data_IF_959779150966
#
_entry.id   IF_959779150966
#
_cell.length_a   1.000
_cell.length_b   1.000
_cell.length_c   1.000
_cell.angle_alpha   90.00
_cell.angle_beta   90.00
_cell.angle_gamma   90.00
#
_symmetry.space_group_name_H-M   'P 1'
#
loop_
_entity.id
_entity.type
_entity.pdbx_description
1 polymer ?
#
# COMPACT_ATOMS: atom_id res chain seq x y z
N UNK A 1 -2.57 -23.10 -16.47
CA UNK A 1 -2.51 -21.91 -17.09
C UNK A 1 -1.48 -20.76 -16.40
N UNK A 2 -0.62 -20.86 -17.15
CA UNK A 2 0.69 -19.75 -16.62
C UNK A 2 0.58 -19.30 -15.49
N UNK A 3 1.23 -19.43 -14.24
CA UNK A 3 1.70 -18.93 -13.65
C UNK A 3 3.17 -18.22 -13.96
N UNK A 4 3.61 -16.85 -13.97
CA UNK A 4 4.85 -16.22 -14.47
C UNK A 4 5.83 -17.18 -13.19
N UNK A 5 6.44 -17.87 -13.93
CA UNK A 5 7.52 -18.19 -12.57
C UNK A 5 8.60 -17.74 -12.01
N UNK A 6 7.93 -16.29 -11.31
CA UNK A 6 8.47 -15.49 -10.16
C UNK A 6 7.84 -16.12 -8.99
N UNK A 7 8.74 -17.01 -8.34
CA UNK A 7 8.73 -17.60 -6.85
C UNK A 7 8.46 -16.56 -6.06
N UNK A 8 7.35 -16.00 -5.00
CA UNK A 8 7.27 -15.38 -4.37
C UNK A 8 8.08 -14.56 -3.64
N UNK A 9 9.36 -15.55 -3.21
CA UNK A 9 10.31 -15.84 -2.78
C UNK A 9 11.42 -14.57 -3.53
N UNK A 10 11.20 -14.76 -4.61
CA UNK A 10 11.97 -14.23 -5.37
C UNK A 10 11.93 -12.64 -5.82
N UNK A 11 10.54 -12.61 -5.44
CA UNK A 11 9.92 -11.05 -5.90
C UNK A 11 10.40 -10.59 -4.01
N UNK A 12 10.21 -11.04 -2.95
CA UNK A 12 10.63 -10.75 -1.95
C UNK A 12 12.35 -10.89 -2.10
N UNK A 13 13.50 -11.42 -2.37
CA UNK A 13 14.65 -11.25 -2.35
C UNK A 13 15.27 -9.56 -3.07
N UNK A 14 14.30 -9.44 -4.38
CA UNK A 14 14.72 -8.04 -4.82
C UNK A 14 14.12 -6.94 -4.23
N UNK A 15 13.11 -7.04 -3.14
CA UNK A 15 12.20 -6.00 -2.43
C UNK A 15 13.03 -5.64 -1.00
N UNK A 16 13.39 -7.08 -0.52
CA UNK A 16 14.86 -6.86 0.59
C UNK A 16 16.06 -6.23 0.28
N UNK A 17 16.53 -6.37 -0.86
CA UNK A 17 17.60 -5.76 -1.02
C UNK A 17 17.52 -4.41 -1.61
N UNK A 18 16.32 -4.01 -2.63
CA UNK A 18 16.03 -2.87 -2.44
C UNK A 18 15.78 -1.47 -1.28
N UNK A 19 15.49 -2.72 -0.24
CA UNK A 19 15.21 -2.03 1.53
C UNK A 19 16.15 -1.72 1.83
N UNK A 20 17.56 -2.67 1.25
CA UNK A 20 18.82 -2.45 2.51
C UNK A 20 19.62 -1.42 1.48
N UNK A 21 19.64 -1.55 0.32
CA UNK A 21 20.62 -0.60 -0.45
C UNK A 21 19.99 0.67 -0.65
N UNK A 22 19.05 0.83 -0.72
CA UNK A 22 18.50 2.40 -1.05
C UNK A 22 18.53 3.28 -0.19
N UNK A 23 18.83 3.08 1.12
CA UNK A 23 18.03 3.91 2.44
C UNK A 23 18.40 5.15 2.77
N UNK A 24 19.69 5.15 2.27
CA UNK A 24 19.95 6.89 2.23
C UNK A 24 19.53 7.89 0.92
N UNK A 25 19.52 7.42 -0.08
CA UNK A 25 18.57 7.63 -1.14
C UNK A 25 17.21 7.98 -0.84
N UNK A 26 16.70 7.41 -0.21
CA UNK A 26 15.08 7.39 0.06
C UNK A 26 14.83 8.19 1.09
N UNK A 27 15.91 8.53 2.34
CA UNK A 27 16.00 9.10 3.27
C UNK A 27 16.02 10.70 2.72
N UNK A 28 17.33 10.65 1.74
CA UNK A 28 17.39 12.46 1.14
C UNK A 28 16.01 12.77 0.16
N UNK A 29 14.98 11.91 -0.22
CA UNK A 29 14.17 11.87 -1.04
C UNK A 29 12.59 12.15 -0.62
N UNK A 30 12.96 11.70 0.75
CA UNK A 30 11.33 12.05 1.48
C UNK A 30 10.70 13.19 1.44
N UNK A 31 11.92 14.75 1.16
CA UNK A 31 11.51 15.92 0.76
C UNK A 31 11.82 16.70 -0.20
N UNK A 32 10.81 17.15 -1.19
CA UNK A 32 11.39 18.30 -2.08
C UNK A 32 12.24 19.32 -1.92
N UNK A 33 14.08 18.59 -1.59
CA UNK A 33 14.69 19.75 -1.33
C UNK A 33 16.02 19.69 -2.17
N UNK A 34 16.27 20.69 -2.96
CA UNK A 34 16.88 20.48 -4.30
C UNK A 34 18.52 20.57 -3.76
N UNK A 35 18.95 20.05 -2.33
CA UNK A 35 20.22 19.49 -2.26
C UNK A 35 20.22 18.37 -1.58
N UNK A 36 21.11 18.21 -1.60
CA UNK A 36 21.67 16.48 -0.64
C UNK A 36 21.52 17.32 0.41
N UNK A 37 20.93 16.21 1.76
CA UNK A 37 20.87 16.59 2.94
C UNK A 37 22.64 16.68 3.47
N UNK A 38 23.25 17.71 3.61
CA UNK A 38 24.47 18.30 4.58
C UNK A 38 25.14 17.28 5.72
N UNK A 39 23.56 16.93 6.06
CA UNK A 39 23.79 15.90 7.50
C UNK A 39 24.04 14.52 7.20
N UNK A 40 24.93 14.02 7.65
CA UNK A 40 25.46 12.42 7.62
C UNK A 40 24.26 11.91 8.36
N UNK A 41 23.56 10.86 7.93
CA UNK A 41 22.76 10.29 8.33
C UNK A 41 22.84 9.29 9.33
N UNK A 42 22.26 9.57 10.46
CA UNK A 42 22.51 8.89 11.96
C UNK A 42 22.47 7.35 11.71
N UNK A 43 23.37 6.76 12.40
CA UNK A 43 23.29 5.04 11.98
C UNK A 43 21.21 4.99 12.63
N UNK A 44 21.00 5.40 13.52
CA UNK A 44 19.80 5.15 14.55
C UNK A 44 18.38 5.63 12.97
N UNK A 45 18.79 6.99 12.02
CA UNK A 45 18.02 7.18 11.13
C UNK A 45 17.98 5.99 10.14
N UNK A 46 19.16 5.61 9.84
CA UNK A 46 19.56 4.51 8.69
C UNK A 46 18.88 2.71 9.57
N UNK A 47 18.71 2.76 10.42
CA UNK A 47 17.83 1.51 10.83
C UNK A 47 16.05 1.72 11.21
N UNK A 48 16.36 2.53 10.77
CA UNK A 48 14.66 3.53 11.14
C UNK A 48 13.75 3.06 9.53
N UNK A 49 14.94 3.80 8.65
CA UNK A 49 14.33 3.99 7.21
C UNK A 49 14.18 2.29 7.06
N UNK A 50 15.09 1.27 7.38
CA UNK A 50 15.57 0.14 6.78
C UNK A 50 14.55 -0.71 7.64
N UNK A 51 14.10 -0.66 8.64
CA UNK A 51 12.52 -1.05 8.81
C UNK A 51 11.48 -0.99 8.61
N UNK A 52 11.57 0.21 8.23
CA UNK A 52 10.22 0.72 7.41
C UNK A 52 9.70 0.13 6.31
N UNK A 53 11.15 -0.04 5.61
CA UNK A 53 11.06 -0.73 3.70
C UNK A 53 10.97 -2.27 4.17
N UNK A 54 11.60 -3.15 5.20
CA UNK A 54 11.16 -4.23 5.63
C UNK A 54 9.55 -4.33 6.31
N UNK A 55 8.92 -3.15 6.56
CA UNK A 55 7.18 -3.31 6.76
C UNK A 55 6.99 -3.01 5.55
N UNK A 56 6.99 -2.15 4.89
CA UNK A 56 6.55 -2.10 3.20
C UNK A 56 6.17 -3.34 2.77
N UNK A 57 7.87 -4.26 2.94
CA UNK A 57 7.77 -5.26 1.91
C UNK A 57 6.80 -6.76 2.90
N UNK A 58 6.80 -6.67 3.74
CA UNK A 58 5.94 -7.76 4.95
C UNK A 58 4.96 -7.52 4.07
N UNK A 59 4.26 -6.11 4.39
CA UNK A 59 2.67 -5.75 3.59
C UNK A 59 2.59 -6.29 2.06
N UNK A 60 3.55 -6.43 1.38
CA UNK A 60 3.52 -6.58 0.14
C UNK A 60 3.56 -7.87 0.02
N UNK A 61 3.93 -8.63 0.66
CA UNK A 61 3.96 -10.32 0.74
C UNK A 61 3.23 -10.76 1.24
N UNK A 62 2.08 -10.52 2.56
CA UNK A 62 0.87 -10.58 3.04
C UNK A 62 0.13 -9.99 1.72
N UNK A 63 0.20 -9.12 0.94
CA UNK A 63 -0.94 -9.44 0.19
C UNK A 63 -1.29 -10.13 -1.14
N UNK A 64 0.19 -10.26 -1.52
CA UNK A 64 0.69 -11.58 -2.57
C UNK A 64 0.10 -13.50 -2.13
N UNK A 65 0.58 -13.42 -0.79
CA UNK A 65 0.44 -14.47 -0.49
C UNK A 65 -1.00 -14.59 0.41
N UNK A 66 -1.70 -14.04 1.16
CA UNK A 66 -2.92 -14.18 2.18
C UNK A 66 -3.97 -14.02 0.62
N UNK A 67 -3.86 -13.28 -0.60
CA UNK A 67 -5.07 -13.07 -1.52
C UNK A 67 -4.99 -14.38 -2.37
N UNK A 68 -3.45 -15.07 -2.64
CA UNK A 68 -3.32 -16.02 -3.38
C UNK A 68 -3.77 -17.42 -2.33
N UNK A 69 -3.80 -17.12 -1.12
CA UNK A 69 -3.69 -18.42 -0.27
C UNK A 69 -5.60 -18.25 -0.07
N UNK A 70 -5.97 -17.13 -0.38
CA UNK A 70 -7.84 -17.37 -0.08
C UNK A 70 -8.47 -18.17 -0.97
N UNK A 71 -7.09 -17.96 -2.53
CA UNK A 71 -7.89 -18.05 -3.77
C UNK A 71 -7.91 -19.58 -3.72
N UNK A 72 -6.97 -20.07 -3.63
CA UNK A 72 -6.79 -21.56 -3.44
C UNK A 72 -7.47 -22.25 -2.39
N UNK A 73 -7.99 -21.58 -1.16
CA UNK A 73 -8.41 -22.11 -0.09
C UNK A 73 -10.10 -22.63 -0.26
N UNK A 74 -10.64 -21.51 -0.61
CA UNK A 74 -12.24 -21.40 -0.61
C UNK A 74 -12.27 -21.21 -2.77
N UNK A 75 -12.22 -22.27 -3.13
CA UNK A 75 -12.48 -22.02 -4.84
C UNK A 75 -14.13 -22.32 -4.96
N UNK A 76 -15.15 -22.51 -3.52
CA UNK A 76 -16.57 -22.95 -4.10
C UNK A 76 -16.82 -21.86 -2.97
N UNK A 77 -16.93 -20.97 -2.44
CA UNK A 77 -17.55 -20.40 -1.58
C UNK A 77 -17.39 -19.08 -1.60
N UNK A 78 -17.98 -18.25 -2.59
CA UNK A 78 -17.84 -16.79 -2.75
C UNK A 78 -18.22 -15.96 -1.12
N UNK A 79 -18.72 -16.19 -0.92
CA UNK A 79 -18.86 -15.33 0.39
C UNK A 79 -18.17 -15.08 1.41
N UNK A 80 -17.40 -16.49 1.75
CA UNK A 80 -16.39 -16.49 2.44
C UNK A 80 -15.37 -15.72 2.11
N UNK A 81 -15.06 -16.11 0.83
CA UNK A 81 -14.10 -15.39 0.13
C UNK A 81 -13.82 -13.54 -0.15
N UNK A 82 -15.29 -13.23 -0.50
CA UNK A 82 -15.61 -12.02 -0.43
C UNK A 82 -15.32 -11.32 1.05
N UNK A 83 -15.70 -11.98 2.14
CA UNK A 83 -15.36 -11.53 3.39
C UNK A 83 -14.05 -11.47 3.62
N UNK A 84 -13.39 -12.31 3.45
CA UNK A 84 -11.58 -12.07 3.67
C UNK A 84 -11.34 -11.22 2.72
N UNK A 85 -11.32 -11.25 1.61
CA UNK A 85 -11.03 -10.20 1.01
C UNK A 85 -10.81 -8.50 1.34
N UNK A 86 -12.89 -8.34 1.41
CA UNK A 86 -12.75 -6.97 2.43
C UNK A 86 -12.47 -6.97 3.52
N UNK A 87 -12.03 -7.75 4.65
CA UNK A 87 -11.29 -7.71 5.48
C UNK A 87 -10.12 -7.18 5.08
N UNK A 88 -8.88 -7.73 4.01
CA UNK A 88 -7.95 -7.51 4.07
C UNK A 88 -7.96 -5.93 3.48
N UNK A 89 -8.61 -5.53 2.32
CA UNK A 89 -9.33 -4.32 1.62
C UNK A 89 -9.48 -3.17 2.79
N UNK A 90 -10.10 -3.29 3.85
CA UNK A 90 -10.55 -2.65 5.07
C UNK A 90 -9.45 -2.15 5.38
N UNK A 91 -8.43 -3.60 5.89
CA UNK A 91 -7.31 -2.84 6.63
C UNK A 91 -6.12 -2.08 6.02
N UNK A 92 -6.10 -2.49 4.50
CA UNK A 92 -5.49 -1.73 3.63
C UNK A 92 -6.00 -0.43 3.25
N UNK A 93 -7.06 -0.04 3.26
CA UNK A 93 -7.33 0.71 3.31
C UNK A 93 -7.38 2.11 4.10
N UNK A 94 -7.59 1.29 5.27
CA UNK A 94 -7.27 2.54 6.46
C UNK A 94 -5.66 2.92 6.27
N UNK A 95 -4.97 1.89 6.32
CA UNK A 95 -3.12 2.12 6.23
C UNK A 95 -3.10 3.28 4.85
N UNK A 96 -3.87 3.25 4.00
CA UNK A 96 -3.51 3.96 2.93
C UNK A 96 -3.58 5.59 3.61
N UNK A 97 -5.16 5.51 4.06
CA UNK A 97 -5.51 7.45 4.61
C UNK A 97 -4.45 7.59 5.82
N UNK A 98 -4.12 6.74 6.62
CA UNK A 98 -3.28 7.11 7.53
C UNK A 98 -1.68 7.41 6.77
N UNK A 99 -1.14 6.67 5.74
CA UNK A 99 -0.43 7.01 5.42
C UNK A 99 0.22 8.33 4.03
N UNK A 100 -0.89 8.44 3.56
CA UNK A 100 -1.41 10.32 2.93
C UNK A 100 -1.13 10.83 3.77
N UNK A 101 -2.25 10.78 4.87
CA UNK A 101 -2.66 11.85 6.26
C UNK A 101 -0.79 11.99 6.27
N UNK A 102 -0.33 11.28 6.98
CA UNK A 102 1.13 11.44 7.65
C UNK A 102 2.19 12.00 6.71
N UNK A 103 1.61 11.54 5.38
CA UNK A 103 3.13 12.08 4.82
C UNK A 103 2.72 13.75 4.46
N UNK A 104 1.91 14.33 4.54
CA UNK A 104 0.48 15.29 4.26
C UNK A 104 1.65 16.63 5.72
N UNK A 105 0.94 15.71 6.82
CA UNK A 105 1.71 16.38 8.11
C UNK A 105 3.11 16.38 8.03
N UNK A 106 3.92 15.45 7.55
CA UNK A 106 5.27 16.08 7.67
C UNK A 106 6.31 16.80 6.60
N UNK A 107 4.97 17.29 5.30
CA UNK A 107 5.61 18.26 4.92
C UNK A 107 5.51 19.45 4.63
N UNK A 108 6.16 20.77 4.45
CA UNK A 108 5.93 21.98 4.76
C UNK A 108 4.63 22.40 3.69
N UNK A 109 4.43 23.19 4.73
CA UNK A 109 2.27 23.41 3.79
C UNK A 109 2.54 23.89 2.30
N UNK A 110 3.79 24.99 2.24
CA UNK A 110 3.64 25.78 0.97
C UNK A 110 4.08 24.40 -0.19
N UNK A 111 4.35 23.79 0.38
CA UNK A 111 4.92 22.19 -0.86
C UNK A 111 3.85 21.24 -0.78
N UNK A 112 2.83 21.20 0.33
CA UNK A 112 1.58 20.31 -0.14
C UNK A 112 0.73 20.71 -0.92
N UNK A 113 0.75 22.30 -1.36
CA UNK A 113 -0.44 22.63 -2.74
C UNK A 113 0.52 23.19 -3.73
N UNK A 114 1.65 22.78 -3.88
CA UNK A 114 2.09 22.59 -5.05
C UNK A 114 3.12 21.46 -5.64
N UNK A 115 1.91 20.65 -6.05
CA UNK A 115 2.23 18.69 -6.44
C UNK A 115 3.23 19.25 -7.69
N UNK A 116 3.29 19.98 -8.69
CA UNK A 116 4.67 19.99 -9.63
C UNK A 116 6.05 20.26 -9.49
N UNK A 117 5.81 20.12 -7.96
CA UNK A 117 7.44 20.36 -7.44
C UNK A 117 7.82 19.00 -6.14
N UNK A 118 6.60 18.13 -6.34
CA UNK A 118 6.95 16.89 -5.98
C UNK A 118 8.18 16.31 -6.33
N UNK A 119 9.03 15.49 -5.63
CA UNK A 119 9.76 14.74 -6.18
C UNK A 119 9.33 13.14 -6.42
N UNK A 120 9.85 12.01 -7.25
CA UNK A 120 9.12 11.15 -7.44
C UNK A 120 8.99 9.79 -6.19
N UNK A 121 9.35 10.14 -5.04
CA UNK A 121 9.10 9.63 -3.76
C UNK A 121 8.08 9.95 -3.00
N UNK A 122 7.79 11.47 -3.72
CA UNK A 122 6.40 12.09 -2.80
C UNK A 122 5.66 11.78 -3.79
N UNK A 123 5.59 11.48 -4.96
CA UNK A 123 4.46 11.38 -6.00
C UNK A 123 4.45 9.67 -5.72
N UNK A 124 5.58 8.96 -5.47
CA UNK A 124 4.91 7.67 -4.47
C UNK A 124 4.05 7.48 -3.75
N UNK A 125 4.53 7.99 -2.61
CA UNK A 125 4.07 7.74 -0.66
C UNK A 125 2.57 8.48 -0.78
N UNK A 126 2.17 9.83 -1.71
CA UNK A 126 0.92 10.36 -2.10
C UNK A 126 -0.07 10.14 -3.21
N UNK A 127 0.36 9.92 -4.39
CA UNK A 127 -0.36 10.00 -5.53
C UNK A 127 -0.48 8.50 -5.71
N UNK A 128 0.48 7.68 -5.46
CA UNK A 128 0.05 6.22 -5.96
C UNK A 128 -0.74 5.70 -4.81
N UNK A 129 0.01 5.80 -3.72
CA UNK A 129 -1.17 5.06 -2.12
C UNK A 129 -2.67 5.75 -2.44
N UNK A 130 -2.91 7.04 -2.97
CA UNK A 130 -4.43 7.81 -3.74
C UNK A 130 -4.77 6.82 -4.14
N UNK A 131 -3.86 7.04 -5.49
CA UNK A 131 -4.70 6.08 -6.04
C UNK A 131 -4.92 4.49 -6.26
N UNK A 132 -4.18 4.02 -5.48
CA UNK A 132 -4.37 2.69 -4.67
C UNK A 132 -5.74 3.02 -3.39
N UNK A 133 -5.71 3.52 -2.93
CA UNK A 133 -6.84 3.72 -2.03
C UNK A 133 -8.60 3.82 -3.32
N UNK A 134 -8.06 5.20 -3.91
CA UNK A 134 -9.70 4.87 -4.92
C UNK A 134 -9.79 3.41 -5.48
N UNK A 135 -8.66 3.03 -6.06
CA UNK A 135 -9.12 1.26 -6.60
C UNK A 135 -9.88 0.52 -5.84
N UNK A 136 -9.79 0.70 -4.43
CA UNK A 136 -9.99 -0.27 -3.10
C UNK A 136 -11.43 0.45 -3.15
N UNK A 137 -11.74 1.69 -3.21
CA UNK A 137 -12.62 2.36 -2.55
C UNK A 137 -13.92 1.86 -4.02
N UNK A 138 -13.11 1.65 -5.14
CA UNK A 138 -14.24 1.45 -6.37
C UNK A 138 -14.48 -0.25 -6.12
N UNK A 139 -13.12 -1.14 -5.49
CA UNK A 139 -13.55 -2.22 -5.24
C UNK A 139 -15.35 -2.75 -4.10
N UNK A 140 -14.89 -1.92 -2.80
CA UNK A 140 -16.03 -1.65 -2.48
C UNK A 140 -17.22 -1.42 -2.70
N UNK A 141 -17.17 -0.39 -4.13
CA UNK A 141 -18.57 -0.16 -4.46
C UNK A 141 -18.96 -0.88 -5.37
N UNK A 142 -18.42 -2.16 -5.38
CA UNK A 142 -19.04 -3.17 -6.51
C UNK A 142 -18.35 -2.80 -8.00
N UNK A 143 -17.88 -1.73 -8.33
CA UNK A 143 -17.00 -2.10 -10.03
C UNK A 143 -16.69 -3.18 -10.16
N UNK A 144 -16.86 -4.23 -10.89
CA UNK A 144 -16.62 -5.37 -11.83
C UNK A 144 -16.73 -6.57 -10.95
N UNK A 145 -17.76 -6.54 -10.20
CA UNK A 145 -18.56 -7.95 -9.17
C UNK A 145 -19.58 -8.03 -8.83
N UNK A 146 -20.50 -8.72 -9.14
CA UNK A 146 -21.89 -9.27 -8.80
C UNK A 146 -21.56 -9.43 -6.92
N UNK A 147 -21.86 -8.30 -5.92
CA UNK A 147 -21.62 -8.34 -4.85
C UNK A 147 -22.65 -9.55 -3.80
N UNK A 148 -22.28 -10.58 -3.65
CA UNK A 148 -23.09 -11.34 -2.24
C UNK A 148 -23.59 -11.15 -1.55
N UNK A 149 -22.86 -9.98 -0.31
CA UNK A 149 -22.72 -9.91 1.14
C UNK A 149 -22.63 -8.34 1.15
N UNK A 150 -21.76 -7.55 0.64
CA UNK A 150 -21.94 -5.89 0.78
C UNK A 150 -22.90 -5.08 0.42
N UNK A 151 -24.09 -5.66 -0.77
CA UNK A 151 -24.93 -5.27 -1.52
C UNK A 151 -26.32 -5.75 -0.78
N UNK A 152 -25.94 -7.12 -0.31
CA UNK A 152 -27.55 -8.06 0.41
C UNK A 152 -27.48 -7.58 1.61
N UNK A 153 -26.73 -6.97 2.41
CA UNK A 153 -26.89 -6.47 3.68
C UNK A 153 -27.35 -5.05 3.68
N UNK A 154 -27.31 -4.03 2.82
CA UNK A 154 -28.28 -2.77 2.42
C UNK A 154 -29.51 -3.30 2.18
N UNK A 155 -29.83 -4.05 1.34
CA UNK A 155 -31.46 -4.18 0.99
C UNK A 155 -32.19 -4.50 2.53
N UNK A 156 -31.74 -5.48 3.19
CA UNK A 156 -32.18 -5.78 4.37
C UNK A 156 -32.41 -4.74 5.42
N UNK A 157 -31.84 -3.78 5.47
CA UNK A 157 -31.99 -3.01 6.34
C UNK A 157 -32.78 -0.99 5.80
N UNK A 158 -33.47 -1.48 4.82
CA UNK A 158 -34.64 -0.79 3.76
C UNK A 158 -35.99 -1.18 4.11
N UNK A 159 -36.31 -2.39 4.73
CA UNK A 159 -37.60 -2.67 4.99
C UNK A 159 -38.07 -3.15 6.10
N UNK A 160 -37.50 -2.20 7.11
CA UNK A 160 -37.92 -2.47 8.85
C UNK A 160 -38.17 -0.67 8.93
#
# INVERSE_FOLDING_TARGET
MFTLGLDPSFLATIAAIMAIGGSEWYYNETLPSGGKSTAALTLRAMLIVRQLGNCYFLLGMISICVLSAIRRAVPYDAVAQEKLVGGLLTALAIADVTHVGLSLLGMPLALVFEPWKWNGIVHGNITVTLALFICRMAWFAGMGRSSYYYRVQGAKLKET
#
